data_IF_387099498654
#
_entry.id   IF_387099498654
#
_cell.length_a   1.000
_cell.length_b   1.000
_cell.length_c   1.000
_cell.angle_alpha   90.00
_cell.angle_beta   90.00
_cell.angle_gamma   90.00
#
_symmetry.space_group_name_H-M   'P 1'
#
loop_
_entity.id
_entity.type
_entity.pdbx_description
1 polymer ?
#
# COMPACT_ATOMS: atom_id res chain seq x y z
N UNK A 1 5.76 3.67 -5.16
CA UNK A 1 4.53 3.61 -5.65
C UNK A 1 3.68 2.50 -4.71
N UNK A 2 2.33 3.05 -4.32
CA UNK A 2 1.58 1.67 -3.41
C UNK A 2 -0.07 1.88 -4.01
N UNK A 3 -0.76 1.12 -3.97
CA UNK A 3 -2.23 0.81 -4.44
C UNK A 3 -2.93 0.60 -2.81
N UNK A 4 -4.13 1.18 -2.27
CA UNK A 4 -4.68 1.06 -1.27
C UNK A 4 -5.89 0.83 -1.27
N UNK A 5 -6.50 -0.70 -0.94
CA UNK A 5 -8.15 -0.54 -0.54
C UNK A 5 -8.31 -0.55 0.87
N UNK A 6 -9.17 0.55 0.94
CA UNK A 6 -10.13 0.47 2.36
C UNK A 6 -11.65 0.28 1.95
N UNK A 7 -12.16 -0.99 2.29
CA UNK A 7 -13.71 -1.18 2.37
C UNK A 7 -14.17 -0.67 4.08
N UNK A 8 -15.07 0.23 3.35
CA UNK A 8 -15.62 0.87 4.42
C UNK A 8 -14.91 1.83 5.22
N UNK A 9 -13.96 2.49 4.41
CA UNK A 9 -13.33 3.33 5.29
C UNK A 9 -12.28 2.91 6.35
N UNK A 10 -11.65 1.69 6.34
CA UNK A 10 -10.76 1.03 7.12
C UNK A 10 -9.52 0.10 5.79
N UNK A 11 -8.60 0.65 6.12
CA UNK A 11 -7.75 0.24 5.63
C UNK A 11 -7.63 -1.89 5.38
N UNK A 12 -7.95 -2.16 4.54
CA UNK A 12 -7.58 -3.86 4.09
C UNK A 12 -6.40 -4.49 3.69
N UNK A 13 -6.20 -3.63 2.42
CA UNK A 13 -4.84 -4.25 1.49
C UNK A 13 -3.80 -3.32 1.51
N UNK A 14 -2.60 -3.37 1.37
CA UNK A 14 -1.80 -2.50 1.12
C UNK A 14 -0.81 -3.61 -0.15
N UNK A 15 -0.75 -2.72 -1.43
CA UNK A 15 0.22 -3.44 -2.56
C UNK A 15 1.13 -2.66 -2.43
N UNK A 16 2.61 -2.59 -1.90
CA UNK A 16 3.92 -1.71 -1.53
C UNK A 16 4.56 -2.07 -3.09
N UNK A 17 4.59 -1.04 -3.99
CA UNK A 17 5.85 -1.91 -5.18
C UNK A 17 7.39 -1.30 -5.29
N UNK A 18 8.28 -2.06 -5.28
CA UNK A 18 9.54 -1.64 -5.46
C UNK A 18 9.49 -1.62 -7.16
N UNK A 19 10.05 -0.45 -7.46
CA UNK A 19 10.53 0.12 -8.93
C UNK A 19 11.91 0.59 -8.76
N UNK A 20 12.32 -0.15 -10.14
CA UNK A 20 13.62 -0.22 -10.63
C UNK A 20 13.81 -0.12 -11.95
N UNK A 21 14.59 1.03 -12.20
CA UNK A 21 14.43 1.23 -13.64
C UNK A 21 13.32 1.45 -14.00
N UNK A 22 12.68 0.95 -15.54
CA UNK A 22 11.37 1.26 -15.92
C UNK A 22 10.21 0.08 -15.38
N UNK A 23 10.43 -0.49 -14.26
CA UNK A 23 9.59 -1.59 -14.20
C UNK A 23 9.65 -1.99 -12.39
N UNK A 24 8.39 -2.23 -12.45
CA UNK A 24 8.22 -3.19 -10.91
C UNK A 24 8.98 -4.32 -10.72
N UNK A 25 9.75 -4.48 -9.74
CA UNK A 25 10.49 -5.84 -9.35
C UNK A 25 10.26 -6.50 -7.84
N UNK A 26 9.20 -5.90 -7.19
CA UNK A 26 8.97 -6.30 -6.15
C UNK A 26 7.71 -5.55 -5.57
N UNK A 27 6.32 -6.74 -5.26
CA UNK A 27 5.22 -6.40 -5.20
C UNK A 27 4.88 -7.29 -3.66
N UNK A 28 5.25 -6.42 -2.63
CA UNK A 28 4.76 -6.71 -1.05
C UNK A 28 3.36 -7.00 -0.81
N UNK A 29 2.81 -7.55 -0.23
CA UNK A 29 1.35 -7.80 -0.06
C UNK A 29 0.77 -7.77 1.32
N UNK A 30 0.30 -6.34 1.68
CA UNK A 30 0.28 -6.44 3.41
C UNK A 30 -1.37 -6.65 3.80
N UNK A 31 -1.57 -7.93 4.15
CA UNK A 31 -3.16 -7.64 4.92
C UNK A 31 -3.10 -8.12 6.10
N UNK A 32 -2.09 -7.88 7.01
CA UNK A 32 -1.85 -8.26 8.37
C UNK A 32 -2.22 -7.09 8.91
N UNK A 33 -3.72 -7.29 9.80
CA UNK A 33 -3.83 -6.27 10.70
C UNK A 33 -2.65 -4.77 11.22
N UNK A 34 -2.07 -5.95 12.20
CA UNK A 34 -1.20 -5.11 13.08
C UNK A 34 -0.25 -4.37 12.37
N UNK A 35 -0.12 -5.04 11.19
CA UNK A 35 0.75 -4.32 10.06
C UNK A 35 0.59 -2.91 9.43
N UNK A 36 -1.41 -3.25 9.20
CA UNK A 36 -1.70 -2.32 8.59
C UNK A 36 -1.90 -1.11 9.49
N UNK A 37 -2.35 -1.41 10.67
CA UNK A 37 -2.54 -0.60 11.71
C UNK A 37 -1.25 0.72 11.85
N UNK A 38 0.31 0.35 11.65
CA UNK A 38 1.00 1.18 11.72
C UNK A 38 1.70 1.69 10.76
N UNK A 39 0.76 1.53 9.34
CA UNK A 39 1.11 2.36 8.17
C UNK A 39 0.29 3.97 8.47
N UNK A 40 1.32 5.11 7.83
CA UNK A 40 0.56 5.79 8.00
C UNK A 40 0.24 6.75 6.28
N UNK A 41 -0.90 6.38 5.67
CA UNK A 41 -1.06 6.65 4.36
C UNK A 41 -2.10 7.90 4.25
N UNK A 42 -1.50 9.13 3.50
CA UNK A 42 -1.55 10.22 3.11
C UNK A 42 -1.57 9.83 1.55
N UNK A 43 -3.56 10.91 1.10
CA UNK A 43 -3.68 11.18 0.06
C UNK A 43 -2.89 11.94 -0.53
N UNK A 44 -2.10 11.87 -1.42
CA UNK A 44 -1.51 13.10 -2.44
C UNK A 44 -2.88 13.56 -3.24
N UNK A 45 -2.38 14.84 -3.17
CA UNK A 45 -3.05 16.01 -3.79
C UNK A 45 -2.39 15.95 -5.14
N UNK A 46 -3.02 16.86 -6.58
CA UNK A 46 -2.67 17.00 -7.70
C UNK A 46 -1.55 18.26 -7.46
#
# INVERSE_FOLDING_TARGET
MGLVMAVGGRLALVLAFTVTGDGITRVDIVADRARLAELSVAALGD
#
